data_IF_004498026214
#
_entry.id   IF_004498026214
#
_cell.length_a   1.000
_cell.length_b   1.000
_cell.length_c   1.000
_cell.angle_alpha   90.00
_cell.angle_beta   90.00
_cell.angle_gamma   90.00
#
_symmetry.space_group_name_H-M   'P 1'
#
loop_
_entity.id
_entity.type
_entity.pdbx_description
1 polymer ?
#
# COMPACT_ATOMS: atom_id res chain seq x y z
N UNK A 1 -1.88 14.72 -10.77
CA UNK A 1 -0.47 14.37 -10.83
C UNK A 1 0.67 14.64 -11.08
N UNK A 2 1.75 14.93 -11.03
CA UNK A 2 2.85 15.36 -11.11
C UNK A 2 4.23 14.90 -11.60
N UNK A 3 5.07 15.21 -11.99
CA UNK A 3 6.05 14.49 -12.55
C UNK A 3 6.32 13.80 -13.53
N UNK A 4 6.94 12.38 -13.04
CA UNK A 4 6.62 11.00 -14.41
C UNK A 4 5.75 10.25 -13.69
N UNK A 5 5.11 10.78 -12.69
CA UNK A 5 3.81 9.50 -12.15
C UNK A 5 2.80 9.04 -13.29
N UNK A 6 2.50 7.52 -13.04
CA UNK A 6 1.86 6.98 -14.36
C UNK A 6 0.56 6.18 -13.42
N UNK A 7 -0.45 6.61 -13.72
CA UNK A 7 -1.56 5.60 -13.37
C UNK A 7 -2.31 4.70 -15.19
N UNK A 8 -2.35 3.42 -14.38
CA UNK A 8 -1.88 2.58 -15.82
C UNK A 8 -3.13 1.69 -15.92
N UNK A 9 -3.95 2.46 -16.19
CA UNK A 9 -5.29 1.08 -16.46
C UNK A 9 -4.88 -0.30 -17.46
N UNK A 10 -6.29 -1.16 -17.62
CA UNK A 10 -6.08 -1.85 -18.69
C UNK A 10 -7.71 -2.33 -19.23
N UNK A 11 -7.90 -3.07 -20.23
CA UNK A 11 -9.10 -3.37 -20.78
C UNK A 11 -10.22 -3.67 -19.73
N UNK A 12 -9.94 -3.84 -18.48
CA UNK A 12 -11.12 -4.52 -17.49
C UNK A 12 -11.39 -3.58 -16.05
N UNK A 13 -9.81 -2.64 -15.53
CA UNK A 13 -9.90 -2.12 -14.57
C UNK A 13 -9.17 -0.86 -14.34
N UNK A 14 -10.03 0.29 -14.10
CA UNK A 14 -8.97 1.69 -14.38
C UNK A 14 -8.06 2.11 -13.21
N UNK A 15 -7.72 3.14 -12.82
CA UNK A 15 -7.01 3.63 -11.54
C UNK A 15 -7.77 5.16 -11.38
N UNK A 16 -7.89 4.73 -10.04
CA UNK A 16 -8.96 6.10 -9.08
C UNK A 16 -7.72 7.03 -8.38
N UNK A 17 -7.73 8.13 -8.47
CA UNK A 17 -7.52 9.08 -7.63
C UNK A 17 -8.42 9.97 -6.95
N UNK A 18 -8.67 10.37 -6.55
CA UNK A 18 -9.57 11.55 -5.63
C UNK A 18 -9.48 12.16 -4.69
N UNK A 19 -10.42 13.21 -4.40
CA UNK A 19 -10.46 14.07 -3.52
C UNK A 19 -9.00 15.13 -3.61
N UNK A 20 -8.34 15.17 -2.30
CA UNK A 20 -7.07 15.92 -2.70
C UNK A 20 -5.87 14.83 -2.36
N UNK A 21 -5.98 13.43 -3.09
CA UNK A 21 -4.88 12.67 -3.32
C UNK A 21 -4.06 13.17 -3.90
N UNK A 22 -2.78 12.41 -3.55
CA UNK A 22 -1.54 13.16 -4.68
C UNK A 22 -0.70 11.80 -5.16
N UNK A 23 -0.47 11.79 -6.11
CA UNK A 23 0.64 10.87 -6.84
C UNK A 23 1.24 11.53 -7.64
N UNK A 24 2.67 11.58 -7.19
CA UNK A 24 3.91 12.59 -7.82
C UNK A 24 5.40 11.92 -8.00
N UNK A 25 6.28 12.39 -8.60
CA UNK A 25 7.52 11.58 -8.58
C UNK A 25 7.73 10.55 -9.95
N UNK A 26 8.09 9.26 -9.51
CA UNK A 26 8.19 8.72 -10.69
C UNK A 26 7.27 7.28 -10.21
N UNK A 27 5.94 7.47 -8.89
CA UNK A 27 5.21 6.49 -8.35
C UNK A 27 4.31 5.93 -9.44
N UNK A 28 3.89 4.98 -9.39
CA UNK A 28 3.62 4.28 -10.52
C UNK A 28 1.70 3.41 -9.62
N UNK A 29 0.69 3.93 -10.24
CA UNK A 29 -0.17 3.14 -9.99
C UNK A 29 -0.63 2.19 -11.37
N UNK A 30 -1.25 0.99 -10.62
CA UNK A 30 -1.09 -0.64 -11.84
C UNK A 30 -2.66 -0.90 -11.57
N UNK A 31 -3.76 -0.92 -12.42
CA UNK A 31 -4.53 -2.12 -12.57
C UNK A 31 -3.91 -3.44 -12.87
N UNK A 32 -4.50 -4.23 -11.97
CA UNK A 32 -4.36 -5.74 -11.80
C UNK A 32 -5.79 -5.79 -12.80
N UNK A 33 -5.37 -7.49 -13.58
CA UNK A 33 -6.35 -8.44 -14.19
C UNK A 33 -7.16 -9.18 -13.85
N UNK A 34 -7.44 -9.16 -12.48
CA UNK A 34 -8.85 -9.60 -11.51
C UNK A 34 -9.75 -9.08 -11.60
N UNK A 35 -11.03 -9.41 -10.95
CA UNK A 35 -12.18 -8.48 -10.99
C UNK A 35 -12.07 -7.87 -9.66
N UNK A 36 -12.19 -6.50 -9.87
CA UNK A 36 -12.08 -5.16 -8.82
C UNK A 36 -10.83 -5.05 -8.43
N UNK A 37 -9.69 -5.16 -9.85
CA UNK A 37 -8.23 -5.34 -9.29
C UNK A 37 -7.67 -4.00 -9.50
N UNK A 38 -8.44 -2.98 -8.74
CA UNK A 38 -8.36 -1.32 -9.22
C UNK A 38 -7.67 -0.56 -7.86
N UNK A 39 -6.56 -0.27 -8.35
CA UNK A 39 -5.93 0.56 -7.14
C UNK A 39 -6.85 2.17 -7.13
N UNK A 40 -7.42 2.36 -5.89
CA UNK A 40 -7.75 3.69 -5.45
C UNK A 40 -7.44 4.56 -4.50
N UNK A 41 -6.97 5.84 -4.38
CA UNK A 41 -6.37 6.61 -3.77
C UNK A 41 -6.92 7.50 -3.66
N UNK A 42 -7.32 8.36 -1.77
CA UNK A 42 -8.45 8.73 -1.52
C UNK A 42 -8.11 10.09 -0.52
N UNK A 43 -9.16 10.76 -0.17
CA UNK A 43 -8.59 11.74 0.90
C UNK A 43 -7.64 12.69 0.74
N UNK A 44 -6.83 12.53 1.83
CA UNK A 44 -5.10 13.42 1.86
C UNK A 44 -4.04 12.34 1.96
N UNK A 45 -4.29 10.78 0.90
CA UNK A 45 -3.07 10.14 0.66
C UNK A 45 -2.14 10.74 -0.48
N UNK A 46 -0.84 10.20 -0.18
CA UNK A 46 -0.05 9.87 -1.18
C UNK A 46 1.02 9.01 -1.44
N UNK A 47 0.90 9.39 -2.51
CA UNK A 47 1.72 7.79 -3.33
C UNK A 47 3.39 8.98 -4.33
N UNK A 48 4.34 8.69 -3.44
CA UNK A 48 5.23 9.35 -3.92
C UNK A 48 7.04 8.70 -4.49
N UNK A 49 7.75 9.37 -5.02
CA UNK A 49 8.83 8.66 -5.17
C UNK A 49 8.80 7.47 -6.13
N UNK A 50 9.39 6.63 -5.86
CA UNK A 50 9.56 4.96 -7.06
C UNK A 50 8.99 4.21 -6.41
N UNK A 51 7.00 4.90 -5.76
CA UNK A 51 6.65 3.62 -5.14
C UNK A 51 5.62 2.84 -6.60
N UNK A 52 5.24 1.79 -5.93
CA UNK A 52 4.22 1.08 -7.01
C UNK A 52 3.59 0.52 -6.55
N UNK A 53 2.13 0.53 -6.85
CA UNK A 53 0.92 0.05 -6.35
C UNK A 53 0.40 -0.36 -7.79
N UNK A 54 0.09 -1.85 -7.19
CA UNK A 54 -0.65 -2.58 -8.61
C UNK A 54 -1.93 -3.26 -7.63
N UNK A 55 -2.84 -3.77 -8.51
CA UNK A 55 -3.91 -4.60 -7.86
C UNK A 55 -5.07 -3.84 -7.23
N UNK A 56 -5.86 -4.72 -6.08
CA UNK A 56 -6.96 -3.98 -5.28
C UNK A 56 -6.22 -3.28 -4.18
N UNK A 57 -5.75 -2.05 -4.64
CA UNK A 57 -5.19 -1.34 -2.91
C UNK A 57 -6.24 0.20 -3.17
N UNK A 58 -6.54 0.53 -1.27
CA UNK A 58 -7.17 1.16 -1.26
C UNK A 58 -6.31 1.75 -0.40
N UNK A 59 -6.09 3.12 -0.37
CA UNK A 59 -5.56 3.83 0.19
C UNK A 59 -6.28 4.95 0.41
N UNK A 60 -6.87 5.34 1.84
CA UNK A 60 -7.44 6.25 2.56
C UNK A 60 -6.45 7.59 3.46
N UNK A 61 -7.64 7.42 4.86
CA UNK A 61 -7.30 8.88 5.22
C UNK A 61 -6.07 9.25 6.25
N UNK A 62 -4.80 10.00 5.29
CA UNK A 62 -3.52 10.15 5.54
C UNK A 62 -2.37 8.99 5.21
N UNK A 63 -2.77 8.18 4.83
CA UNK A 63 -1.87 7.21 4.39
C UNK A 63 -1.04 7.72 2.88
N UNK A 64 0.51 7.38 3.43
CA UNK A 64 1.51 7.52 2.57
C UNK A 64 2.36 6.45 2.22
N UNK A 65 2.60 6.16 0.52
CA UNK A 65 3.52 5.53 0.47
C UNK A 65 4.54 5.63 -0.78
N UNK A 66 5.88 5.75 -0.32
CA UNK A 66 6.81 6.25 -0.71
C UNK A 66 8.09 5.48 -0.99
N UNK A 67 9.38 6.07 -1.17
CA UNK A 67 10.34 4.74 -1.16
C UNK A 67 10.56 4.26 -2.56
N UNK A 68 10.97 3.04 -2.77
CA UNK A 68 10.76 1.71 -3.53
C UNK A 68 9.92 0.91 -3.09
N UNK A 69 9.06 1.50 -2.60
CA UNK A 69 7.92 0.20 -1.48
C UNK A 69 7.15 -0.43 -3.01
N UNK A 70 6.72 -1.11 -2.94
CA UNK A 70 5.83 -2.42 -3.56
C UNK A 70 4.90 -2.79 -2.55
N UNK A 71 3.78 -3.01 -3.09
CA UNK A 71 2.09 -3.21 -2.89
C UNK A 71 1.57 -3.76 -4.11
N UNK A 72 1.20 -4.86 -3.73
CA UNK A 72 1.03 -6.21 -4.82
C UNK A 72 -0.28 -6.74 -4.86
N UNK A 73 -1.58 -7.47 -5.23
CA UNK A 73 -2.38 -8.18 -5.26
C UNK A 73 -3.49 -7.59 -4.41
N UNK A 74 -4.06 -8.00 -3.40
CA UNK A 74 -5.41 -7.61 -2.25
C UNK A 74 -6.18 -8.11 -2.08
N UNK A 75 -7.03 -7.97 -1.39
CA UNK A 75 -7.32 -6.03 -1.02
C UNK A 75 -6.10 -6.00 0.18
N UNK A 76 -5.64 -5.03 -0.37
CA UNK A 76 -4.81 -4.33 0.59
C UNK A 76 -5.08 -2.72 0.87
N UNK A 77 -5.46 -2.91 2.39
CA UNK A 77 -6.29 -1.05 2.29
C UNK A 77 -5.17 -0.30 3.58
N UNK A 78 -4.77 0.78 3.34
CA UNK A 78 -3.92 1.70 4.00
C UNK A 78 -5.10 2.72 4.83
N UNK A 79 -5.11 2.98 5.86
CA UNK A 79 -6.33 3.86 6.36
C UNK A 79 -5.72 4.00 8.09
N UNK A 80 -5.96 5.53 8.35
CA UNK A 80 -5.46 6.43 9.48
C UNK A 80 -4.14 6.57 9.99
N UNK A 81 -3.12 7.16 9.55
CA UNK A 81 -2.09 7.71 9.76
C UNK A 81 -1.10 6.53 9.21
N UNK A 82 -1.11 6.39 8.20
CA UNK A 82 0.11 5.05 7.45
C UNK A 82 0.89 5.89 6.90
N UNK A 83 2.06 5.27 7.01
CA UNK A 83 3.56 5.55 6.43
C UNK A 83 4.19 4.53 6.10
N UNK A 84 4.03 4.47 4.49
CA UNK A 84 4.72 2.97 3.59
C UNK A 84 5.89 3.47 2.99
N UNK A 85 7.19 3.26 3.14
CA UNK A 85 8.65 4.14 2.89
C UNK A 85 9.47 2.62 2.80
N UNK A 86 11.06 2.86 2.08
CA UNK A 86 12.18 2.41 1.74
C UNK A 86 11.71 1.38 0.87
N UNK A 87 12.30 0.29 0.65
CA UNK A 87 12.56 -1.40 -0.03
C UNK A 87 11.37 -2.31 0.43
N UNK A 88 10.14 -1.52 1.16
CA UNK A 88 8.71 -2.29 1.68
C UNK A 88 8.36 -3.36 0.84
N UNK A 89 7.88 -4.26 1.02
CA UNK A 89 6.98 -5.25 -0.12
C UNK A 89 5.79 -5.50 0.54
N UNK A 90 4.96 -5.63 0.34
CA UNK A 90 3.45 -5.61 0.73
C UNK A 90 2.45 -6.66 -0.30
N UNK A 91 1.98 -8.00 -0.04
CA UNK A 91 1.71 -8.41 -1.02
C UNK A 91 0.25 -9.77 -0.25
N UNK A 92 -0.68 -9.47 -0.87
CA UNK A 92 -1.78 -10.11 -0.88
C UNK A 92 -2.68 -9.14 0.03
N UNK A 93 -3.55 -10.15 1.16
CA UNK A 93 -5.14 -9.63 1.80
C UNK A 93 -4.16 -8.86 2.71
N UNK A 94 -3.54 -7.57 3.16
CA UNK A 94 -3.07 -6.77 4.40
C UNK A 94 -4.41 -5.72 4.13
N UNK A 95 -4.61 -5.45 5.87
CA UNK A 95 -4.79 -4.05 6.17
C UNK A 95 -3.67 -3.82 7.34
N UNK A 96 -3.85 -2.41 7.21
CA UNK A 96 -2.92 -1.31 8.04
C UNK A 96 -3.30 -0.16 8.23
N UNK A 97 -3.88 -0.15 9.18
CA UNK A 97 -4.99 0.86 10.05
C UNK A 97 -3.98 1.48 11.61
N UNK A 98 -4.62 2.75 11.73
CA UNK A 98 -4.10 3.48 12.82
C UNK A 98 -2.41 3.31 12.98
N UNK A 99 -1.88 4.72 12.80
CA UNK A 99 -0.59 5.09 13.13
C UNK A 99 0.20 3.93 13.08
N UNK A 100 0.49 3.43 11.95
CA UNK A 100 1.52 2.31 11.71
C UNK A 100 2.57 2.90 10.60
N UNK A 101 4.14 3.13 11.13
CA UNK A 101 4.80 3.23 10.35
C UNK A 101 5.82 1.62 9.74
N UNK A 102 5.57 1.70 8.27
CA UNK A 102 6.57 0.29 7.65
C UNK A 102 7.84 1.07 7.25
N UNK A 103 8.95 0.74 6.94
CA UNK A 103 10.63 1.05 6.60
C UNK A 103 11.61 0.16 5.93
N UNK A 104 12.52 0.52 5.82
CA UNK A 104 13.51 -0.06 5.12
C UNK A 104 13.29 -1.63 4.29
N UNK A 105 13.33 -2.91 4.86
CA UNK A 105 13.18 -3.85 3.98
C UNK A 105 12.07 -5.16 4.31
N UNK A 106 11.28 -4.28 4.91
CA UNK A 106 10.08 -5.00 5.58
C UNK A 106 9.60 -5.61 4.52
N UNK A 107 8.93 -7.10 4.81
CA UNK A 107 8.05 -7.98 3.69
C UNK A 107 7.00 -8.38 4.45
N UNK A 108 5.72 -8.46 3.75
CA UNK A 108 4.60 -8.62 4.31
C UNK A 108 3.60 -9.48 3.56
N UNK A 109 3.66 -10.11 3.29
CA UNK A 109 2.75 -11.44 2.49
C UNK A 109 1.95 -12.52 3.27
N UNK A 110 0.59 -12.10 2.78
CA UNK A 110 -0.53 -12.55 2.98
C UNK A 110 -0.45 -14.21 2.46
N UNK A 111 -1.23 -15.12 3.08
CA UNK A 111 -1.19 -16.34 2.20
C UNK A 111 -2.38 -16.35 1.53
N UNK A 112 -2.87 -17.21 0.41
CA UNK A 112 -3.85 -17.05 0.18
C UNK A 112 -5.60 -18.33 1.22
N UNK A 113 -6.25 -16.96 1.14
CA UNK A 113 -7.52 -17.02 2.08
C UNK A 113 -7.20 -16.85 3.52
N UNK A 114 -5.96 -15.81 3.45
CA UNK A 114 -5.90 -15.41 4.86
C UNK A 114 -5.54 -14.21 5.07
N UNK A 115 -5.68 -13.00 6.26
CA UNK A 115 -5.59 -11.65 5.90
C UNK A 115 -4.29 -11.15 7.20
N UNK A 116 -3.88 -10.31 6.57
CA UNK A 116 -2.81 -9.89 7.56
C UNK A 116 -3.47 -8.70 7.92
N UNK A 117 -3.29 -8.52 9.67
CA UNK A 117 -3.85 -6.91 10.32
C UNK A 117 -2.68 -6.29 11.26
N UNK A 118 -2.16 -5.49 10.12
CA UNK A 118 -1.54 -4.61 10.97
C UNK A 118 -2.33 -3.39 11.91
N UNK A 119 -2.32 -3.09 13.41
CA UNK A 119 -3.04 -2.23 13.90
C UNK A 119 -1.90 -1.84 14.79
N UNK A 120 -1.47 -0.55 15.12
CA UNK A 120 -1.05 0.79 15.77
C UNK A 120 -1.37 1.22 17.38
N UNK A 121 -1.07 2.27 17.67
CA UNK A 121 0.75 2.59 17.07
C UNK A 121 1.55 1.67 16.90
N UNK A 122 2.26 1.63 15.50
CA UNK A 122 3.74 0.72 15.73
C UNK A 122 4.32 1.11 14.82
N UNK A 123 5.69 0.48 14.79
CA UNK A 123 6.81 1.06 13.76
C UNK A 123 7.15 -0.50 13.55
N UNK A 124 7.44 -0.73 11.99
CA UNK A 124 7.98 -2.06 11.46
C UNK A 124 9.40 -1.65 10.78
N UNK A 125 10.73 -2.02 11.28
CA UNK A 125 12.01 -1.51 10.80
C UNK A 125 12.97 -2.67 10.37
N UNK A 126 13.44 -2.40 9.60
CA UNK A 126 14.83 -3.41 9.35
C UNK A 126 14.82 -4.28 8.35
N UNK A 127 14.98 -5.30 8.49
CA UNK A 127 14.42 -6.68 7.40
C UNK A 127 13.65 -7.69 8.15
N UNK A 128 12.37 -7.29 8.37
CA UNK A 128 11.55 -7.87 9.29
C UNK A 128 10.48 -9.02 7.62
N UNK A 129 10.15 -9.80 8.37
CA UNK A 129 9.54 -11.04 7.29
C UNK A 129 7.79 -11.33 8.45
N UNK A 130 6.88 -10.67 7.65
CA UNK A 130 5.18 -11.03 8.52
C UNK A 130 4.69 -11.80 7.51
N UNK A 131 4.64 -13.17 7.63
CA UNK A 131 3.51 -13.87 7.16
C UNK A 131 1.96 -14.40 7.23
N UNK A 132 1.58 -13.33 8.85
CA UNK A 132 0.86 -13.91 9.38
C UNK A 132 0.26 -12.61 10.86
N UNK A 133 -1.05 -12.29 10.60
CA UNK A 133 -1.38 -10.97 12.10
C UNK A 133 -0.26 -11.23 13.15
N UNK A 134 0.36 -10.03 13.34
CA UNK A 134 1.18 -10.16 14.91
C UNK A 134 -0.01 -10.10 15.88
N UNK A 135 -0.19 -11.22 17.05
CA UNK A 135 -0.50 -11.33 17.82
C UNK A 135 -0.05 -9.56 19.02
N UNK A 136 -1.08 -9.77 19.86
CA UNK A 136 -0.54 -8.36 20.76
C UNK A 136 0.69 -8.50 21.72
N UNK A 137 1.77 -7.45 21.86
CA UNK A 137 2.96 -7.83 22.31
C UNK A 137 4.07 -8.61 21.49
N UNK A 138 3.85 -9.27 20.38
CA UNK A 138 4.71 -9.94 19.68
C UNK A 138 5.87 -9.42 18.64
N UNK A 139 5.77 -7.90 18.50
CA UNK A 139 6.65 -7.08 17.57
C UNK A 139 7.46 -6.13 18.72
#
# INVERSE_FOLDING_TARGET
MFDQARLEGNEENDVWVCDNARVYGNARLIAGRGEDAIPTVRYSSQVAENAVIEGNCLLKHRAMVGGEAQLRGGPILLDDDVLIQGRTVIIGDVIVEHQVSINDEVQIAAQEGEAIHLRGPKTLDGQQHITRTPLLGAL
#
